data_IF_261728310711
#
_entry.id   IF_261728310711
#
_cell.length_a   1.000
_cell.length_b   1.000
_cell.length_c   1.000
_cell.angle_alpha   90.00
_cell.angle_beta   90.00
_cell.angle_gamma   90.00
#
_symmetry.space_group_name_H-M   'P 1'
#
loop_
_entity.id
_entity.type
_entity.pdbx_description
1 polymer ?
#
# COMPACT_ATOMS: atom_id res chain seq x y z
N UNK A 1 -3.98 -7.20 0.65
CA UNK A 1 -4.13 -6.94 -0.36
C UNK A 1 -4.31 -8.29 -1.23
N UNK A 2 -5.76 -9.04 -1.54
CA UNK A 2 -5.79 -10.10 -2.05
C UNK A 2 -5.25 -9.74 -3.68
N UNK A 3 -4.28 -10.36 -4.55
CA UNK A 3 -3.79 -10.43 -5.88
C UNK A 3 -3.69 -12.38 -6.61
N UNK A 4 -4.42 -12.04 -8.16
CA UNK A 4 -4.35 -13.84 -8.02
C UNK A 4 -2.95 -13.67 -8.64
N UNK A 5 -2.57 -14.83 -8.42
CA UNK A 5 -1.18 -15.60 -8.98
C UNK A 5 -1.56 -15.78 -10.25
N UNK A 6 -0.28 -14.50 -11.48
CA UNK A 6 -0.50 -14.78 -12.24
C UNK A 6 0.35 -15.85 -13.29
N UNK A 7 1.65 -16.26 -12.62
CA UNK A 7 2.65 -17.16 -13.06
C UNK A 7 3.49 -17.18 -11.50
N UNK A 8 4.52 -18.03 -12.41
CA UNK A 8 5.81 -18.29 -11.15
C UNK A 8 7.35 -18.54 -11.92
N UNK A 9 7.96 -17.96 -11.57
CA UNK A 9 9.39 -18.06 -11.98
C UNK A 9 10.55 -18.36 -10.50
N UNK A 10 11.77 -19.04 -10.83
CA UNK A 10 12.80 -18.87 -9.81
C UNK A 10 13.66 -17.69 -9.93
N UNK A 11 13.79 -16.95 -8.57
CA UNK A 11 14.65 -15.94 -8.96
C UNK A 11 16.29 -16.59 -9.14
N UNK A 12 17.51 -15.29 -8.52
CA UNK A 12 18.87 -15.84 -8.51
C UNK A 12 19.19 -16.86 -7.74
N UNK A 13 18.46 -17.02 -6.83
CA UNK A 13 19.28 -17.90 -5.87
C UNK A 13 18.37 -18.86 -5.85
N UNK A 14 17.54 -19.22 -7.37
CA UNK A 14 16.79 -20.16 -7.04
C UNK A 14 15.56 -20.61 -6.18
N UNK A 15 14.80 -19.42 -5.87
CA UNK A 15 13.96 -19.69 -4.97
C UNK A 15 12.67 -19.35 -5.73
N UNK A 16 11.20 -20.21 -5.38
CA UNK A 16 10.10 -19.85 -5.85
C UNK A 16 9.47 -18.36 -5.59
N UNK A 17 9.46 -17.74 -6.97
CA UNK A 17 8.59 -16.30 -6.80
C UNK A 17 7.19 -16.54 -7.56
N UNK A 18 6.17 -16.22 -6.85
CA UNK A 18 5.06 -16.25 -7.30
C UNK A 18 4.88 -14.57 -8.16
N UNK A 19 4.59 -14.51 -9.59
CA UNK A 19 4.43 -13.57 -10.00
C UNK A 19 2.44 -12.73 -9.97
N UNK A 20 2.46 -11.93 -9.11
CA UNK A 20 0.97 -11.42 -9.04
C UNK A 20 1.03 -10.91 -10.05
N UNK A 21 -0.72 -10.39 -10.42
CA UNK A 21 -1.64 -9.83 -11.41
C UNK A 21 -0.93 -8.05 -11.11
N UNK A 22 -1.32 -7.65 -9.96
CA UNK A 22 -0.36 -6.42 -9.72
C UNK A 22 0.50 -5.84 -10.22
N UNK A 23 1.48 -6.96 -10.24
CA UNK A 23 3.21 -7.10 -11.14
C UNK A 23 4.26 -6.89 -10.00
N UNK A 24 3.68 -7.18 -8.79
CA UNK A 24 4.66 -7.71 -7.77
C UNK A 24 4.90 -9.48 -7.54
N UNK A 25 5.96 -9.18 -7.13
CA UNK A 25 6.51 -10.39 -6.73
C UNK A 25 6.57 -11.07 -5.84
N UNK A 26 6.08 -12.20 -5.13
CA UNK A 26 6.44 -12.64 -3.62
C UNK A 26 6.91 -14.18 -3.62
N UNK A 27 7.82 -14.20 -2.78
CA UNK A 27 8.78 -15.47 -2.23
C UNK A 27 7.62 -16.77 -1.90
N UNK A 28 7.25 -17.39 -2.76
CA UNK A 28 6.69 -18.61 -2.12
C UNK A 28 7.65 -19.62 -1.87
N UNK A 29 8.07 -20.06 -0.11
CA UNK A 29 8.61 -21.22 0.21
C UNK A 29 7.96 -21.96 0.96
N UNK A 30 8.57 -23.41 0.67
CA UNK A 30 7.85 -24.72 1.47
C UNK A 30 8.86 -24.91 2.72
N UNK A 31 9.08 -24.33 3.88
CA UNK A 31 9.64 -24.51 4.86
C UNK A 31 9.02 -25.01 6.53
N UNK A 32 8.65 -26.67 6.56
CA UNK A 32 8.09 -26.99 7.62
C UNK A 32 9.46 -26.97 9.00
N UNK A 33 8.74 -26.52 10.05
CA UNK A 33 7.35 -26.42 10.70
C UNK A 33 6.57 -25.02 10.30
N UNK A 34 7.39 -24.72 9.73
CA UNK A 34 6.91 -22.57 9.96
C UNK A 34 6.40 -22.31 8.47
N UNK A 35 6.71 -23.26 7.44
CA UNK A 35 5.56 -22.62 6.50
C UNK A 35 4.98 -23.75 5.54
N UNK A 36 4.59 -24.66 5.44
CA UNK A 36 3.73 -25.75 4.65
C UNK A 36 3.01 -25.30 3.62
N UNK A 37 3.85 -24.94 2.46
CA UNK A 37 3.25 -25.00 0.74
C UNK A 37 4.17 -26.06 0.22
N UNK A 38 3.32 -27.46 0.48
CA UNK A 38 3.88 -28.47 -0.87
C UNK A 38 3.68 -28.36 -1.87
N UNK A 39 2.68 -27.38 -2.50
CA UNK A 39 2.27 -27.40 -3.84
C UNK A 39 3.26 -26.52 -4.45
N UNK A 40 4.24 -26.04 -3.78
CA UNK A 40 5.17 -25.24 -4.90
C UNK A 40 5.82 -25.69 -5.39
N UNK A 41 6.89 -27.29 -4.47
CA UNK A 41 7.67 -28.37 -4.77
C UNK A 41 7.46 -28.57 -6.09
N UNK A 42 6.12 -28.86 -6.73
CA UNK A 42 5.85 -29.69 -7.84
C UNK A 42 5.31 -28.49 -9.03
N UNK A 43 5.63 -28.96 -10.17
CA UNK A 43 4.98 -28.17 -11.47
C UNK A 43 3.52 -28.07 -11.40
N UNK A 44 2.83 -29.19 -10.65
CA UNK A 44 1.45 -29.60 -11.25
C UNK A 44 0.81 -28.80 -10.03
N UNK A 45 1.81 -28.89 -8.75
CA UNK A 45 0.98 -27.90 -7.49
C UNK A 45 0.67 -26.50 -7.77
N UNK A 46 2.29 -25.98 -8.67
CA UNK A 46 2.03 -24.17 -8.94
C UNK A 46 1.36 -23.93 -10.12
N UNK A 47 0.81 -25.26 -10.86
CA UNK A 47 0.31 -25.16 -12.19
C UNK A 47 -1.50 -24.58 -11.56
N UNK A 48 -1.84 -25.67 -10.29
CA UNK A 48 -2.53 -25.45 -9.89
C UNK A 48 -3.26 -24.33 -8.98
N UNK A 49 -2.07 -23.42 -8.61
CA UNK A 49 -2.19 -22.20 -8.34
C UNK A 49 -2.39 -21.27 -8.56
N UNK A 50 -2.35 -21.13 -9.70
CA UNK A 50 -2.80 -19.64 -10.89
C UNK A 50 -4.22 -19.67 -10.24
N UNK A 51 -4.28 -18.43 -10.51
CA UNK A 51 -5.39 -17.29 -9.90
C UNK A 51 -5.88 -17.54 -9.03
N UNK A 52 -5.43 -18.21 -7.92
CA UNK A 52 -5.12 -17.97 -6.23
C UNK A 52 -4.94 -16.59 -6.00
N UNK A 53 -6.04 -16.44 -4.97
CA UNK A 53 -5.57 -14.86 -4.35
C UNK A 53 -4.51 -15.00 -2.98
N UNK A 54 -3.51 -14.47 -3.09
CA UNK A 54 -2.56 -14.11 -2.06
C UNK A 54 -2.53 -13.13 -2.14
N UNK A 55 -2.19 -12.45 0.00
CA UNK A 55 -1.66 -11.01 0.07
C UNK A 55 -0.13 -10.71 -0.48
N UNK A 56 -0.84 -9.70 -1.27
CA UNK A 56 0.49 -8.58 -2.07
C UNK A 56 0.78 -7.52 -0.74
N UNK A 57 1.81 -8.03 0.16
CA UNK A 57 2.35 -7.52 0.62
C UNK A 57 2.91 -5.77 0.57
N UNK A 58 3.39 -5.53 -1.06
CA UNK A 58 3.84 -3.81 -0.95
C UNK A 58 2.09 -3.35 -1.48
N UNK A 59 1.01 -4.18 -1.93
CA UNK A 59 -0.25 -3.72 -2.54
C UNK A 59 -0.76 -3.08 -0.76
N UNK A 60 -0.76 -4.24 0.55
CA UNK A 60 -0.96 -3.69 1.35
C UNK A 60 -0.19 -2.35 2.24
N UNK A 61 1.02 -2.48 1.96
CA UNK A 61 2.24 -1.10 2.18
C UNK A 61 1.34 -0.01 1.67
N UNK A 62 1.46 -0.16 0.29
CA UNK A 62 0.86 1.23 -0.21
C UNK A 62 -0.46 1.84 0.04
N UNK A 63 -1.61 0.92 0.18
CA UNK A 63 -3.29 0.63 1.07
C UNK A 63 -3.11 1.62 1.84
N UNK A 64 -2.24 0.98 3.25
CA UNK A 64 -1.97 1.73 4.03
C UNK A 64 -1.49 3.35 4.58
N UNK A 65 -0.67 3.21 3.81
CA UNK A 65 0.27 4.44 3.12
C UNK A 65 -0.57 5.81 2.89
N UNK A 66 -1.09 5.09 1.68
CA UNK A 66 -2.35 6.00 1.23
C UNK A 66 -3.72 6.51 1.97
N UNK A 67 -3.88 5.48 2.99
CA UNK A 67 -4.80 6.05 3.58
C UNK A 67 -4.44 6.56 5.24
N UNK A 68 -3.36 6.55 5.36
CA UNK A 68 -2.45 7.43 6.40
C UNK A 68 -2.46 9.22 5.71
N UNK A 69 -1.75 9.09 4.45
CA UNK A 69 -1.70 10.32 4.22
C UNK A 69 -2.77 11.23 3.83
N UNK A 70 -3.82 10.12 3.35
CA UNK A 70 -5.10 10.96 3.16
C UNK A 70 -6.05 11.59 4.58
N UNK A 71 -5.66 10.81 5.32
CA UNK A 71 -6.19 10.99 6.78
C UNK A 71 -5.47 12.21 7.42
N UNK A 72 -4.29 12.20 7.28
CA UNK A 72 -3.45 13.14 7.80
C UNK A 72 -3.78 14.68 7.31
N UNK A 73 -4.27 14.59 5.65
CA UNK A 73 -4.28 15.50 5.15
C UNK A 73 -5.44 16.27 5.45
N UNK A 74 -6.83 15.00 5.60
CA UNK A 74 -7.78 15.79 5.99
C UNK A 74 -7.86 16.33 7.94
N UNK A 75 -7.59 15.76 8.24
CA UNK A 75 -7.43 16.21 10.05
C UNK A 75 -6.46 17.72 9.40
N UNK A 76 -5.45 17.94 8.71
CA UNK A 76 -4.84 19.00 9.00
C UNK A 76 -5.49 20.14 8.56
N UNK A 77 -6.15 19.87 7.40
CA UNK A 77 -7.15 20.65 6.06
C UNK A 77 -8.47 20.97 7.03
N UNK A 78 -8.69 20.69 7.96
CA UNK A 78 -10.30 20.65 9.28
C UNK A 78 -9.81 21.66 10.07
N UNK A 79 -8.13 21.37 10.81
CA UNK A 79 -7.64 22.33 11.75
C UNK A 79 -7.85 23.40 11.62
N UNK A 80 -7.00 23.57 10.29
CA UNK A 80 -6.70 24.95 9.27
C UNK A 80 -8.13 25.52 9.43
N UNK A 81 -8.70 24.92 8.69
CA UNK A 81 -9.94 25.67 8.43
C UNK A 81 -11.25 25.81 9.51
N UNK A 82 -10.88 25.11 10.24
CA UNK A 82 -11.80 25.54 11.71
C UNK A 82 -10.74 26.78 12.47
N UNK A 83 -9.92 26.76 12.76
CA UNK A 83 -8.95 28.19 13.25
C UNK A 83 -9.22 29.08 12.46
N UNK A 84 -8.98 29.46 10.96
CA UNK A 84 -9.64 30.44 10.20
C UNK A 84 -10.47 30.72 10.13
N UNK A 85 -11.74 29.75 10.79
CA UNK A 85 -12.83 30.44 10.72
C UNK A 85 -13.18 31.02 12.35
N UNK A 86 -12.58 30.74 12.83
CA UNK A 86 -12.13 31.28 14.66
C UNK A 86 -11.45 32.91 14.59
N UNK A 87 -10.81 32.85 13.84
CA UNK A 87 -9.81 33.96 13.40
C UNK A 87 -11.06 35.20 12.64
N UNK A 88 -11.83 34.46 11.67
CA UNK A 88 -13.03 35.45 11.32
C UNK A 88 -13.99 35.68 11.82
N UNK A 89 -14.01 34.72 13.03
CA UNK A 89 -15.03 35.59 13.86
C UNK A 89 -16.78 34.66 13.61
N UNK A 90 -16.32 33.84 12.63
CA UNK A 90 -17.50 32.64 12.57
C UNK A 90 -17.98 32.06 14.21
N UNK A 91 -19.57 31.79 13.91
CA UNK A 91 -20.06 31.13 14.79
C UNK A 91 -19.49 29.35 14.66
N UNK A 92 -19.58 28.41 15.52
CA UNK A 92 -19.30 27.51 15.29
C UNK A 92 -19.65 26.23 14.13
N UNK A 93 -21.01 26.89 13.57
CA UNK A 93 -21.81 26.13 12.69
C UNK A 93 -20.98 26.63 11.28
N UNK A 94 -20.94 28.02 11.28
CA UNK A 94 -20.46 28.23 9.78
C UNK A 94 -18.72 28.41 9.70
N UNK A 95 -17.63 27.70 10.88
CA UNK A 95 -16.29 27.22 11.15
C UNK A 95 -16.65 25.82 10.06
N UNK A 96 -18.05 24.85 10.40
CA UNK A 96 -18.03 23.70 10.39
C UNK A 96 -18.28 23.75 8.42
N UNK A 97 -19.12 24.30 7.91
CA UNK A 97 -18.88 25.33 6.87
C UNK A 97 -17.69 25.01 6.12
N UNK A 98 -17.28 26.13 6.49
CA UNK A 98 -15.39 26.31 6.11
C UNK A 98 -14.84 24.68 5.91
N UNK A 99 -15.01 24.39 7.46
CA UNK A 99 -14.14 22.89 7.32
C UNK A 99 -14.61 21.94 5.66
N UNK A 100 -16.19 21.95 5.55
CA UNK A 100 -16.46 21.23 4.60
C UNK A 100 -16.35 21.81 3.16
N UNK A 101 -16.10 23.29 2.82
CA UNK A 101 -15.68 24.33 1.47
C UNK A 101 -14.23 23.52 1.26
N UNK A 102 -13.10 23.42 2.28
CA UNK A 102 -11.90 23.04 2.23
C UNK A 102 -12.21 21.76 1.96
N UNK A 103 -12.42 20.83 2.67
CA UNK A 103 -12.36 19.61 2.28
C UNK A 103 -12.90 19.07 0.88
N UNK A 104 -13.89 20.11 0.38
CA UNK A 104 -14.25 19.69 -1.05
C UNK A 104 -13.22 20.46 -2.04
N UNK A 105 -12.87 21.60 -1.96
CA UNK A 105 -11.56 21.76 -2.58
C UNK A 105 -10.04 21.49 -2.34
N UNK A 106 -9.71 20.86 -1.14
CA UNK A 106 -8.60 20.17 -1.21
C UNK A 106 -8.23 18.94 -2.40
N UNK A 107 -6.97 19.44 -3.00
CA UNK A 107 -6.99 18.40 -3.71
C UNK A 107 -5.66 17.32 -3.68
N UNK A 108 -6.71 15.80 -3.08
CA UNK A 108 -6.59 14.89 -2.60
C UNK A 108 -5.83 13.53 -3.63
N UNK A 109 -5.79 14.27 -5.03
CA UNK A 109 -5.04 13.63 -5.91
C UNK A 109 -3.33 13.98 -5.97
N UNK A 110 -3.04 15.01 -5.59
CA UNK A 110 -1.99 15.51 -5.08
C UNK A 110 -1.63 15.05 -4.18
N UNK A 111 -2.01 14.75 -2.95
CA UNK A 111 -2.01 13.95 -1.51
C UNK A 111 -1.50 12.61 -1.71
N UNK A 112 -2.34 12.11 -3.01
CA UNK A 112 -1.84 10.38 -2.82
C UNK A 112 -0.61 10.28 -3.91
N UNK A 113 -0.71 11.07 -5.02
CA UNK A 113 0.33 11.50 -5.98
C UNK A 113 2.02 11.51 -5.06
N UNK A 114 1.98 12.19 -4.47
CA UNK A 114 3.12 12.39 -3.46
C UNK A 114 3.01 11.26 -2.21
N UNK A 115 2.41 10.78 -1.72
CA UNK A 115 2.72 9.60 -1.00
C UNK A 115 2.92 8.85 -2.12
N UNK A 116 2.44 8.34 -3.14
CA UNK A 116 2.74 7.25 -4.00
C UNK A 116 4.55 7.19 -4.43
N UNK A 117 4.61 8.56 -4.95
CA UNK A 117 6.57 8.94 -5.10
C UNK A 117 7.43 8.70 -3.94
N UNK A 118 6.85 9.14 -2.18
CA UNK A 118 7.34 8.66 -1.37
C UNK A 118 8.07 7.76 -0.80
N UNK A 119 6.91 6.63 -1.15
CA UNK A 119 6.86 5.50 -0.41
C UNK A 119 7.54 4.37 -1.93
N UNK A 120 7.72 5.05 -2.98
CA UNK A 120 8.49 4.10 -4.38
C UNK A 120 9.52 4.44 -3.97
N UNK A 121 10.16 5.63 -3.51
CA UNK A 121 11.45 6.24 -3.39
C UNK A 121 12.12 5.27 -2.12
N UNK A 122 11.24 5.15 -0.63
CA UNK A 122 11.52 3.97 0.26
C UNK A 122 11.70 2.94 -0.11
N UNK A 123 10.61 2.41 -0.97
CA UNK A 123 11.19 0.99 -1.22
C UNK A 123 12.52 0.55 -2.32
N UNK A 124 12.67 2.15 -2.72
CA UNK A 124 14.43 2.34 -3.71
C UNK A 124 15.13 1.95 -3.20
N UNK A 125 14.99 2.42 -1.44
CA UNK A 125 16.08 3.01 -0.82
C UNK A 125 16.10 1.41 0.42
N UNK A 126 15.15 0.93 0.41
CA UNK A 126 15.07 -0.49 1.05
C UNK A 126 15.95 -1.27 0.62
N UNK A 127 16.03 -1.90 -0.98
CA UNK A 127 16.61 -2.51 -1.82
C UNK A 127 17.78 -2.37 -2.11
N UNK A 128 18.40 -1.17 -1.88
CA UNK A 128 20.04 -0.60 -1.65
C UNK A 128 20.67 -1.04 -0.61
N UNK A 129 19.84 -0.64 0.67
CA UNK A 129 20.42 -1.45 1.60
C UNK A 129 20.89 -2.25 2.16
N UNK A 130 20.15 -3.31 1.64
CA UNK A 130 20.17 -5.18 1.91
C UNK A 130 19.46 -5.61 2.92
N UNK A 131 19.21 -6.83 3.07
CA UNK A 131 18.50 -6.92 4.59
C UNK A 131 19.72 -6.76 5.56
N UNK A 132 19.49 -6.40 7.03
CA UNK A 132 20.11 -6.34 7.89
C UNK A 132 20.97 -7.84 8.40
N UNK A 133 22.19 -7.26 8.60
CA UNK A 133 23.07 -8.61 8.86
C UNK A 133 22.79 -9.07 10.08
#
# INVERSE_FOLDING_TARGET
>A
MRQAIGGFHLDEEGHWTADLVCGHRQHVRHDPPLMSRPWVLVPEGRASRLGHLLECKRCDELGAALAEAVRAACIACAEDAFEDGGIRGLCPEGRLELVRDRLRATDFGSVVSDAIRALIEEWELRKRSGPPK
#
